data_IF_195323491865
#
_entry.id   IF_195323491865
#
_cell.length_a   1.000
_cell.length_b   1.000
_cell.length_c   1.000
_cell.angle_alpha   90.00
_cell.angle_beta   90.00
_cell.angle_gamma   90.00
#
_symmetry.space_group_name_H-M   'P 1'
#
loop_
_entity.id
_entity.type
_entity.pdbx_description
1 polymer ?
#
# COMPACT_ATOMS: atom_id res chain seq x y z
N UNK A 1 26.68 7.92 -3.22
CA UNK A 1 25.42 8.26 -3.21
C UNK A 1 24.94 6.61 -2.76
N UNK A 2 24.49 6.32 -1.42
CA UNK A 2 24.13 4.78 -1.62
C UNK A 2 23.10 4.21 -1.81
N UNK A 3 23.31 3.56 -2.64
CA UNK A 3 21.95 3.00 -3.79
C UNK A 3 21.05 2.79 -3.09
N UNK A 4 19.71 3.27 -3.74
CA UNK A 4 18.42 3.06 -3.20
C UNK A 4 17.93 1.57 -3.33
N UNK A 5 17.70 0.47 -2.46
CA UNK A 5 17.01 -1.07 -2.74
C UNK A 5 15.93 -0.89 -2.60
N UNK A 6 14.89 -1.04 -3.97
CA UNK A 6 13.85 -1.50 -3.10
C UNK A 6 13.38 -2.88 -2.79
N UNK A 7 12.61 -2.88 -1.89
CA UNK A 7 12.12 -4.56 -1.22
C UNK A 7 10.24 -4.81 -1.68
N UNK A 8 9.66 -3.41 -2.02
CA UNK A 8 8.41 -3.66 -1.90
C UNK A 8 7.83 -2.83 -3.30
N UNK A 9 7.03 -3.34 -3.19
CA UNK A 9 6.34 -2.42 -5.33
C UNK A 9 4.44 -2.73 -4.36
N UNK A 10 4.27 -1.37 -4.26
CA UNK A 10 2.91 -1.29 -3.90
C UNK A 10 2.02 -0.86 -5.16
N UNK A 11 1.32 -1.87 -5.38
CA UNK A 11 0.15 -1.23 -6.77
C UNK A 11 -0.76 -0.66 -6.05
N UNK A 12 -1.67 0.73 -6.41
CA UNK A 12 -1.92 0.89 -5.57
C UNK A 12 -3.24 1.69 -6.79
N UNK A 13 -4.66 1.34 -6.73
CA UNK A 13 -5.78 2.00 -7.78
C UNK A 13 -6.53 2.82 -6.93
N UNK A 14 -6.90 3.85 -7.49
CA UNK A 14 -7.74 4.37 -6.64
C UNK A 14 -9.29 5.12 -7.31
N UNK A 15 -10.48 5.16 -7.12
CA UNK A 15 -11.37 5.46 -7.53
C UNK A 15 -11.82 6.31 -6.79
N UNK A 16 -12.56 7.24 -7.69
CA UNK A 16 -13.41 8.81 -7.85
C UNK A 16 -15.02 7.79 -7.63
N UNK A 17 -15.75 7.92 -6.81
CA UNK A 17 -17.20 7.76 -6.91
C UNK A 17 -17.97 8.98 -6.73
N UNK A 18 -18.27 9.63 -8.06
CA UNK A 18 -18.61 10.67 -8.36
C UNK A 18 -20.25 11.11 -7.68
N UNK A 19 -21.11 10.20 -7.98
CA UNK A 19 -22.07 10.47 -6.87
C UNK A 19 -22.05 10.45 -5.28
N UNK A 20 -21.31 9.97 -5.03
CA UNK A 20 -21.20 10.37 -3.71
C UNK A 20 -20.28 11.49 -3.21
N UNK A 21 -19.15 11.47 -3.85
CA UNK A 21 -17.97 12.46 -3.71
C UNK A 21 -17.02 11.51 -3.07
N UNK A 22 -17.06 10.29 -2.79
CA UNK A 22 -16.10 9.67 -1.93
C UNK A 22 -15.13 9.16 -2.70
N UNK A 23 -13.76 9.05 -2.17
CA UNK A 23 -12.37 8.08 -2.89
C UNK A 23 -12.19 6.89 -2.07
N UNK A 24 -11.84 6.06 -3.06
CA UNK A 24 -11.64 4.95 -2.34
C UNK A 24 -10.32 4.28 -3.31
N UNK A 25 -9.80 3.09 -2.19
CA UNK A 25 -8.29 2.74 -2.76
C UNK A 25 -8.25 1.26 -2.48
N UNK A 26 -7.47 0.37 -3.24
CA UNK A 26 -6.73 -1.22 -2.90
C UNK A 26 -5.82 -1.00 -3.28
N UNK A 27 -4.99 -2.26 -2.17
CA UNK A 27 -3.25 -2.04 -2.24
C UNK A 27 -3.05 -3.15 -2.52
N UNK A 28 -2.40 -3.48 -3.11
CA UNK A 28 -1.57 -5.07 -3.50
C UNK A 28 -0.13 -4.51 -3.39
N UNK A 29 0.43 -5.14 -2.50
CA UNK A 29 2.32 -5.23 -1.95
C UNK A 29 2.34 -6.37 -2.42
N UNK A 30 3.60 -6.15 -3.00
CA UNK A 30 4.75 -7.30 -3.40
C UNK A 30 5.33 -7.23 -3.02
N UNK A 31 6.16 -7.84 -2.17
CA UNK A 31 7.96 -8.10 -1.52
C UNK A 31 9.11 -8.95 -2.28
N UNK A 32 10.10 -8.34 -2.72
CA UNK A 32 10.39 -8.74 -3.98
C UNK A 32 11.60 -9.68 -3.57
N UNK A 33 12.10 -10.25 -2.51
CA UNK A 33 12.58 -11.28 -2.35
C UNK A 33 12.65 -12.45 -2.11
N UNK A 34 10.83 -12.52 -2.08
CA UNK A 34 10.46 -13.85 -2.35
C UNK A 34 9.05 -13.91 -3.65
N UNK A 35 8.79 -12.85 -3.85
CA UNK A 35 7.45 -12.86 -4.66
C UNK A 35 6.21 -12.86 -4.46
N UNK A 36 6.22 -12.94 -2.79
CA UNK A 36 4.73 -12.65 -1.99
C UNK A 36 3.86 -11.73 -2.08
N UNK A 37 3.06 -11.54 -2.31
CA UNK A 37 1.63 -10.34 -2.64
C UNK A 37 0.82 -10.88 -1.31
N UNK A 38 -0.08 -9.89 -0.90
CA UNK A 38 -0.59 -9.28 -0.06
C UNK A 38 -1.55 -8.47 -0.45
N UNK A 39 -2.82 -8.71 -0.19
CA UNK A 39 -4.08 -7.49 -0.25
C UNK A 39 -4.81 -7.23 0.49
N UNK A 40 -5.32 -6.19 0.78
CA UNK A 40 -6.65 -5.97 1.97
C UNK A 40 -7.77 -6.92 2.04
N UNK A 41 -8.23 -7.10 2.97
CA UNK A 41 -8.61 -8.59 3.66
C UNK A 41 -9.83 -8.02 2.72
N UNK A 42 -10.45 -6.96 2.18
CA UNK A 42 -11.47 -6.14 1.65
C UNK A 42 -10.93 -5.74 -0.03
N UNK A 43 -11.71 -6.08 -0.85
CA UNK A 43 -11.25 -5.64 -2.37
C UNK A 43 -11.04 -4.18 -2.57
N UNK A 44 -11.65 -3.13 -0.99
CA UNK A 44 -10.84 -1.74 -1.29
C UNK A 44 -11.30 -1.51 0.35
N UNK A 45 -10.56 -0.17 0.26
CA UNK A 45 -10.52 0.80 1.39
C UNK A 45 -11.21 2.02 1.18
N UNK A 46 -12.17 2.58 2.32
CA UNK A 46 -12.34 4.39 1.85
C UNK A 46 -11.13 5.21 1.94
N UNK A 47 -10.63 5.82 1.65
CA UNK A 47 -9.38 6.93 2.01
C UNK A 47 -9.40 7.72 0.66
N UNK A 48 -8.49 9.06 1.21
CA UNK A 48 -7.96 10.27 0.98
C UNK A 48 -6.89 10.11 0.65
N UNK A 49 -6.21 11.29 -0.09
CA UNK A 49 -4.72 11.56 -0.28
C UNK A 49 -4.12 10.46 -0.20
N UNK A 50 -2.65 10.14 0.01
CA UNK A 50 -2.05 9.36 0.73
C UNK A 50 -2.54 8.28 1.97
N UNK A 51 -3.65 8.24 1.88
CA UNK A 51 -4.37 7.04 2.82
C UNK A 51 -3.78 6.01 2.74
N UNK A 52 -4.17 5.27 1.13
CA UNK A 52 -3.48 4.29 0.56
C UNK A 52 -1.85 3.82 1.17
N UNK A 53 -1.19 4.41 1.98
CA UNK A 53 0.13 4.24 2.34
C UNK A 53 -0.08 3.97 3.53
N UNK A 54 -0.78 4.27 4.60
CA UNK A 54 -1.40 4.16 5.61
C UNK A 54 -1.73 2.37 5.46
N UNK A 55 -2.65 1.95 4.65
CA UNK A 55 -3.20 1.02 4.61
C UNK A 55 -2.37 -0.17 3.95
N UNK A 56 -1.01 -0.01 3.24
CA UNK A 56 -0.11 -0.91 2.94
C UNK A 56 0.84 -1.02 3.93
N UNK A 57 1.19 -0.35 4.50
CA UNK A 57 2.06 0.12 6.09
C UNK A 57 1.70 -1.07 6.91
N UNK A 58 0.01 -0.58 7.15
CA UNK A 58 -0.69 -1.40 8.30
C UNK A 58 -0.85 -3.31 7.86
N UNK A 59 -1.10 -3.34 6.30
CA UNK A 59 -0.61 -5.09 5.93
C UNK A 59 0.67 -5.25 6.16
N UNK A 60 1.45 -4.75 5.65
CA UNK A 60 2.92 -5.33 5.93
C UNK A 60 3.61 -5.48 7.55
N UNK A 61 2.54 -4.63 8.21
CA UNK A 61 2.69 -5.00 9.60
C UNK A 61 2.27 -6.24 10.12
N UNK A 62 1.15 -6.29 9.77
CA UNK A 62 0.47 -7.45 10.22
C UNK A 62 0.72 -9.16 9.77
N UNK A 63 1.48 -8.55 8.45
CA UNK A 63 2.43 -9.65 7.61
C UNK A 63 2.94 -9.83 8.63
N UNK A 64 3.94 -8.99 9.21
CA UNK A 64 5.32 -9.23 9.77
C UNK A 64 6.65 -8.80 8.76
N UNK A 65 5.92 -8.31 7.69
CA UNK A 65 7.09 -8.14 6.73
C UNK A 65 7.60 -6.13 6.76
N UNK A 66 7.52 -5.94 7.82
CA UNK A 66 8.38 -4.88 8.63
C UNK A 66 9.07 -5.42 10.29
N UNK A 67 9.92 -4.41 10.49
CA UNK A 67 10.61 -5.01 11.04
C UNK A 67 9.69 -4.39 12.25
N UNK A 68 10.04 -5.21 13.70
CA UNK A 68 9.12 -4.76 15.09
C UNK A 68 8.80 -3.89 15.50
N UNK A 69 10.20 -2.64 15.61
CA UNK A 69 10.23 -0.96 15.63
C UNK A 69 8.55 -0.52 14.74
N UNK A 70 8.72 -0.93 13.63
CA UNK A 70 7.51 -0.21 12.78
C UNK A 70 6.38 -0.90 12.38
N UNK A 71 5.73 -1.70 13.58
CA UNK A 71 4.25 -2.26 13.22
C UNK A 71 3.27 -1.78 13.81
N UNK A 72 3.82 -0.85 14.98
CA UNK A 72 2.66 0.19 15.47
C UNK A 72 2.39 1.05 14.42
N UNK A 73 1.28 1.68 14.86
CA UNK A 73 0.42 2.72 13.49
C UNK A 73 1.17 4.28 13.31
N UNK A 74 2.07 4.61 14.44
CA UNK A 74 2.78 5.94 14.80
C UNK A 74 4.03 5.47 13.92
N UNK A 75 4.31 4.44 13.79
CA UNK A 75 5.49 4.36 13.54
C UNK A 75 6.23 4.04 11.87
N UNK A 76 4.77 3.58 11.65
CA UNK A 76 4.74 3.20 10.23
C UNK A 76 5.25 3.95 9.32
N UNK A 77 5.23 5.26 9.21
CA UNK A 77 5.57 6.67 8.48
C UNK A 77 7.51 6.78 8.57
N UNK A 78 8.02 6.44 9.81
CA UNK A 78 9.06 5.96 10.17
C UNK A 78 9.84 4.91 9.13
N UNK A 79 9.28 4.32 8.86
CA UNK A 79 9.92 2.85 8.39
C UNK A 79 10.15 3.40 6.87
N UNK A 80 9.57 4.21 5.84
CA UNK A 80 9.97 4.64 4.52
C UNK A 80 10.92 5.78 4.74
N UNK A 81 11.19 6.45 5.18
CA UNK A 81 12.37 7.85 6.14
C UNK A 81 13.97 6.93 6.43
N UNK A 82 13.55 6.28 7.63
CA UNK A 82 14.87 5.51 8.15
C UNK A 82 15.36 4.27 7.38
N UNK A 83 14.29 3.59 6.10
CA UNK A 83 15.12 2.58 5.88
C UNK A 83 15.47 3.05 4.44
N UNK A 84 15.60 4.10 3.81
CA UNK A 84 16.30 4.95 2.47
C UNK A 84 14.71 4.92 1.32
N UNK A 85 13.59 5.11 1.73
CA UNK A 85 12.22 4.49 0.89
C UNK A 85 12.69 3.41 0.31
N UNK A 86 12.56 1.58 0.55
CA UNK A 86 12.22 0.67 0.15
C UNK A 86 11.10 0.54 -0.71
N UNK A 87 10.10 1.63 -0.56
CA UNK A 87 8.96 1.22 -1.32
C UNK A 87 8.86 1.88 -2.48
N UNK A 88 8.31 1.00 -3.49
CA UNK A 88 8.29 1.44 -4.64
C UNK A 88 6.43 2.19 -4.97
N UNK A 89 6.26 3.15 -5.26
CA UNK A 89 5.01 3.42 -4.75
C UNK A 89 4.26 3.45 -6.59
N UNK A 90 3.93 2.73 -6.99
CA UNK A 90 2.41 2.66 -8.25
C UNK A 90 1.29 2.96 -8.46
N UNK A 91 0.60 4.48 -8.12
CA UNK A 91 -0.12 4.54 -7.91
C UNK A 91 -1.18 5.13 -9.04
N UNK A 92 -2.19 4.93 -9.54
CA UNK A 92 -2.89 4.88 -10.55
C UNK A 92 -4.56 5.54 -10.61
N UNK A 93 -4.94 6.06 -11.31
CA UNK A 93 -6.49 6.46 -10.37
C UNK A 93 -7.28 5.32 -12.39
N UNK A 94 -8.51 5.06 -11.38
CA UNK A 94 -9.20 4.17 -12.53
C UNK A 94 -10.53 3.84 -12.38
N UNK A 95 -11.44 2.92 -12.97
CA UNK A 95 -12.61 2.75 -12.14
C UNK A 95 -12.88 1.75 -11.00
N UNK A 96 -13.84 1.85 -10.60
CA UNK A 96 -14.55 0.79 -9.40
C UNK A 96 -13.70 -0.98 -9.74
N UNK A 97 -13.94 -1.14 -11.14
CA UNK A 97 -13.78 -2.67 -11.40
C UNK A 97 -12.25 -2.91 -11.57
N UNK A 98 -11.38 -1.72 -11.86
CA UNK A 98 -10.34 -1.91 -11.60
C UNK A 98 -9.02 -2.14 -10.42
N UNK A 99 -10.14 -1.29 -9.33
CA UNK A 99 -9.88 -1.19 -7.73
C UNK A 99 -10.35 -2.51 -6.83
N UNK A 100 -11.27 -3.20 -7.67
CA UNK A 100 -11.61 -4.19 -7.02
C UNK A 100 -10.55 -5.24 -7.85
N UNK A 101 -10.93 -5.53 -8.71
CA UNK A 101 -9.66 -6.11 -9.76
C UNK A 101 -8.45 -6.43 -9.07
N UNK A 102 -8.11 -5.02 -8.62
CA UNK A 102 -6.45 -4.89 -7.57
C UNK A 102 -6.25 -5.57 -6.26
N UNK A 103 -7.51 -5.07 -5.55
CA UNK A 103 -7.67 -5.43 -4.33
C UNK A 103 -7.91 -6.82 -4.16
N UNK A 104 -8.70 -7.95 -5.20
CA UNK A 104 -8.65 -9.46 -5.08
C UNK A 104 -7.30 -10.19 -6.04
N UNK A 105 -7.31 -11.09 -4.98
CA UNK A 105 -5.70 -11.76 -5.53
C UNK A 105 -6.75 -13.08 -6.15
#
# INVERSE_FOLDING_TARGET
MADRKIKFICNVVKWFDKVNGNTYHSVRVTRLRDGKTITTKTPYQYGYGEQYRQTALALMAQEKWLPVKYRGEREHRAYERENNYPIMWEVRDGLKRDMIANGTL
#
